data_IF_988353805056
#
_entry.id   IF_988353805056
#
_cell.length_a   1.000
_cell.length_b   1.000
_cell.length_c   1.000
_cell.angle_alpha   90.00
_cell.angle_beta   90.00
_cell.angle_gamma   90.00
#
_symmetry.space_group_name_H-M   'P 1'
#
loop_
_entity.id
_entity.type
_entity.pdbx_description
1 polymer ?
#
# COMPACT_ATOMS: atom_id res chain seq x y z
N UNK A 1 25.76 24.97 -9.46
CA UNK A 1 24.63 23.98 -9.34
C UNK A 1 24.90 23.17 -10.87
N UNK A 2 25.70 22.40 -10.54
CA UNK A 2 26.21 21.46 -11.94
C UNK A 2 25.04 20.77 -13.19
N UNK A 3 25.03 20.92 -13.86
CA UNK A 3 24.58 20.34 -15.25
C UNK A 3 23.65 18.55 -14.93
N UNK A 4 25.10 18.17 -14.43
CA UNK A 4 25.05 16.55 -13.99
C UNK A 4 23.87 16.31 -12.82
N UNK A 5 23.70 17.32 -11.90
CA UNK A 5 22.91 17.32 -10.71
C UNK A 5 21.29 17.47 -11.53
N UNK A 6 21.15 18.17 -12.51
CA UNK A 6 20.14 18.38 -12.99
C UNK A 6 19.50 17.32 -13.81
N UNK A 7 20.18 16.62 -14.34
CA UNK A 7 20.42 15.53 -15.09
C UNK A 7 19.67 14.31 -14.57
N UNK A 8 20.37 14.04 -13.33
CA UNK A 8 20.08 13.23 -12.69
C UNK A 8 18.50 13.28 -12.01
N UNK A 9 18.56 14.37 -11.45
CA UNK A 9 17.00 14.93 -11.19
C UNK A 9 16.08 14.49 -12.19
N UNK A 10 16.63 15.56 -13.38
CA UNK A 10 15.38 14.50 -14.63
C UNK A 10 15.36 12.83 -14.53
N UNK A 11 16.63 12.39 -14.90
CA UNK A 11 16.30 10.91 -14.59
C UNK A 11 15.30 10.19 -13.40
N UNK A 12 15.54 10.40 -12.48
CA UNK A 12 14.48 10.18 -11.22
C UNK A 12 13.28 10.97 -11.42
N UNK A 13 12.90 11.99 -11.86
CA UNK A 13 11.86 12.29 -12.36
C UNK A 13 10.96 11.53 -13.34
N UNK A 14 11.84 11.06 -14.52
CA UNK A 14 11.20 10.00 -15.57
C UNK A 14 10.80 8.86 -15.02
N UNK A 15 11.83 8.30 -13.66
CA UNK A 15 11.32 7.24 -13.45
C UNK A 15 10.10 7.07 -12.60
N UNK A 16 9.70 8.15 -11.60
CA UNK A 16 8.79 8.26 -10.88
C UNK A 16 7.35 8.67 -11.57
N UNK A 17 7.40 9.03 -12.60
CA UNK A 17 6.21 10.24 -13.16
C UNK A 17 5.15 9.35 -13.91
N UNK A 18 5.41 8.12 -14.18
CA UNK A 18 4.44 7.10 -14.48
C UNK A 18 3.52 6.58 -13.10
N UNK A 19 4.37 6.86 -11.95
CA UNK A 19 3.33 6.50 -10.59
C UNK A 19 2.73 7.38 -10.31
N UNK A 20 3.03 8.79 -10.16
CA UNK A 20 2.81 10.19 -9.97
C UNK A 20 1.17 10.11 -10.71
N UNK A 21 1.78 10.14 -12.28
CA UNK A 21 0.40 10.32 -13.50
C UNK A 21 -0.83 9.24 -12.89
N UNK A 22 -0.42 8.32 -12.53
CA UNK A 22 -1.23 7.10 -11.96
C UNK A 22 -2.32 7.48 -10.54
N UNK A 23 -1.38 8.31 -9.75
CA UNK A 23 -1.82 8.54 -8.61
C UNK A 23 -2.64 9.92 -8.48
N UNK A 24 -2.46 10.89 -9.26
CA UNK A 24 -3.12 11.95 -9.21
C UNK A 24 -4.13 11.49 -9.92
N UNK A 25 -4.58 10.71 -11.20
CA UNK A 25 -5.48 10.64 -11.94
C UNK A 25 -6.45 9.58 -10.41
N UNK A 26 -5.80 8.67 -9.77
CA UNK A 26 -7.11 8.24 -9.04
C UNK A 26 -7.49 9.13 -7.67
N UNK A 27 -6.98 10.27 -7.58
CA UNK A 27 -7.35 11.60 -6.79
C UNK A 27 -8.57 12.44 -7.49
N UNK A 28 -8.16 12.28 -8.62
CA UNK A 28 -9.51 13.37 -9.68
C UNK A 28 -10.46 12.30 -10.15
N UNK A 29 -10.49 11.02 -9.70
CA UNK A 29 -11.72 10.22 -10.52
C UNK A 29 -11.44 8.63 -9.72
N UNK A 30 -12.20 9.07 -9.05
CA UNK A 30 -12.64 8.29 -7.69
C UNK A 30 -12.97 6.60 -8.10
N UNK A 31 -13.60 6.71 -9.90
CA UNK A 31 -14.39 5.54 -10.20
C UNK A 31 -12.91 4.61 -11.10
N UNK A 32 -12.02 5.04 -10.88
CA UNK A 32 -10.31 4.47 -11.42
C UNK A 32 -9.53 3.39 -10.25
N UNK A 33 -9.80 4.03 -8.74
CA UNK A 33 -9.44 3.44 -7.44
C UNK A 33 -9.42 1.82 -7.72
N UNK A 34 -10.47 1.76 -7.96
CA UNK A 34 -10.89 -0.28 -7.97
C UNK A 34 -9.86 -0.86 -9.04
N UNK A 35 -9.70 -0.23 -10.39
CA UNK A 35 -8.94 -0.58 -11.15
C UNK A 35 -7.06 -0.31 -10.58
N UNK A 36 -7.17 0.22 -9.89
CA UNK A 36 -5.22 0.73 -9.57
C UNK A 36 -5.15 -0.17 -8.71
N UNK A 37 -6.14 -0.47 -7.53
CA UNK A 37 -5.35 -0.71 -6.64
C UNK A 37 -6.29 -2.05 -6.08
N UNK A 38 -6.85 -3.11 -7.08
CA UNK A 38 -7.65 -4.28 -6.56
C UNK A 38 -7.81 -4.78 -5.18
N UNK A 39 -6.06 -5.24 -5.04
CA UNK A 39 -6.13 -6.19 -3.91
C UNK A 39 -6.15 -5.49 -2.39
N UNK A 40 -5.58 -4.32 -2.75
CA UNK A 40 -5.47 -3.09 -1.46
C UNK A 40 -7.16 -3.07 -1.29
N UNK A 41 -7.81 -3.15 -1.74
CA UNK A 41 -9.35 -2.51 -1.85
C UNK A 41 -9.81 -3.92 -0.87
N UNK A 42 -9.75 -5.17 -1.86
CA UNK A 42 -10.18 -6.63 -1.08
C UNK A 42 -9.79 -6.50 0.12
N UNK A 43 -8.21 -6.55 0.55
CA UNK A 43 -7.95 -6.80 1.73
C UNK A 43 -8.29 -5.53 2.90
N UNK A 44 -9.07 -4.40 2.59
CA UNK A 44 -9.78 -3.31 3.27
C UNK A 44 -10.79 -3.34 3.42
N UNK A 45 -11.48 -3.92 2.63
CA UNK A 45 -13.21 -4.66 3.25
C UNK A 45 -13.22 -5.99 3.74
N UNK A 46 -12.04 -6.51 3.69
CA UNK A 46 -11.73 -7.61 4.42
C UNK A 46 -11.27 -7.58 5.60
N UNK A 47 -9.99 -6.60 6.24
CA UNK A 47 -10.40 -6.09 7.69
C UNK A 47 -11.99 -5.59 7.76
N UNK A 48 -12.67 -4.58 7.27
CA UNK A 48 -13.45 -4.38 7.61
C UNK A 48 -14.68 -5.19 8.16
N UNK A 49 -14.88 -6.16 7.27
CA UNK A 49 -16.06 -7.11 7.50
C UNK A 49 -15.08 -7.77 8.80
N UNK A 50 -13.94 -7.98 8.94
CA UNK A 50 -13.29 -9.23 10.26
C UNK A 50 -13.47 -8.10 11.07
N UNK A 51 -13.48 -6.74 11.26
CA UNK A 51 -13.31 -6.11 12.91
C UNK A 51 -15.15 -6.12 13.06
N UNK A 52 -16.17 -6.18 12.17
CA UNK A 52 -17.63 -6.38 12.08
C UNK A 52 -18.28 -7.18 12.56
N UNK A 53 -17.28 -8.34 12.42
CA UNK A 53 -17.37 -9.74 12.48
C UNK A 53 -16.85 -10.01 14.45
N UNK A 54 -16.14 -9.04 14.69
CA UNK A 54 -15.08 -9.47 16.07
C UNK A 54 -15.99 -8.73 17.17
N UNK A 55 -17.23 -7.83 16.02
CA UNK A 55 -17.70 -6.61 17.24
C UNK A 55 -19.34 -7.76 17.18
N UNK A 56 -19.41 -8.43 16.68
CA UNK A 56 -20.70 -9.60 16.81
C UNK A 56 -20.56 -10.26 18.64
N UNK A 57 -21.38 -9.47 19.25
CA UNK A 57 -21.11 -9.88 20.76
C UNK A 57 -22.10 -11.29 21.17
N UNK A 58 -21.50 -11.61 21.77
CA UNK A 58 -22.16 -12.69 22.51
C UNK A 58 -23.84 -13.08 22.92
N UNK A 59 -24.10 -11.67 22.62
CA UNK A 59 -25.48 -11.75 23.14
C UNK A 59 -26.48 -10.97 22.43
N UNK A 60 -26.17 -11.34 20.75
CA UNK A 60 -27.39 -11.52 20.02
C UNK A 60 -27.65 -9.74 19.52
N UNK A 61 -26.96 -9.02 19.45
CA UNK A 61 -27.39 -7.75 18.94
C UNK A 61 -27.62 -7.49 17.22
N UNK A 62 -27.06 -8.60 16.43
CA UNK A 62 -26.97 -8.66 15.53
C UNK A 62 -27.66 -9.93 14.78
N UNK A 63 -28.82 -9.58 13.66
CA UNK A 63 -29.15 -10.80 12.93
C UNK A 63 -28.42 -11.70 13.05
N UNK A 64 -29.20 -13.75 12.69
CA UNK A 64 -28.14 -14.27 11.87
C UNK A 64 -28.36 -14.41 10.55
N UNK A 65 -28.99 -13.69 9.88
CA UNK A 65 -28.84 -13.37 8.49
C UNK A 65 -27.78 -12.12 8.68
N UNK A 66 -27.32 -11.50 9.11
CA UNK A 66 -26.35 -10.93 9.44
C UNK A 66 -25.01 -11.27 9.79
N UNK A 67 -24.93 -11.80 10.10
CA UNK A 67 -23.58 -12.72 11.02
C UNK A 67 -23.49 -13.71 9.63
N UNK A 68 -24.77 -14.47 9.50
CA UNK A 68 -24.14 -15.03 7.57
C UNK A 68 -23.40 -14.47 7.08
N UNK A 69 -24.35 -13.46 6.21
CA UNK A 69 -23.41 -12.65 5.03
C UNK A 69 -22.23 -12.24 5.06
N UNK A 70 -21.98 -11.71 6.45
CA UNK A 70 -20.96 -11.54 6.84
C UNK A 70 -19.63 -12.52 6.95
N UNK A 71 -19.98 -13.56 7.56
CA UNK A 71 -18.79 -14.30 7.64
C UNK A 71 -18.67 -15.20 5.78
N UNK A 72 -19.54 -15.08 5.31
CA UNK A 72 -19.87 -15.58 3.40
C UNK A 72 -19.12 -14.38 2.89
N UNK A 73 -19.14 -13.20 3.01
CA UNK A 73 -17.89 -11.84 2.36
C UNK A 73 -16.70 -12.55 2.78
N UNK A 74 -16.42 -12.50 3.96
CA UNK A 74 -15.18 -12.65 4.63
C UNK A 74 -14.69 -13.93 3.90
N UNK A 75 -15.22 -14.85 3.80
CA UNK A 75 -15.05 -16.49 2.87
C UNK A 75 -14.80 -16.16 1.60
N UNK A 76 -15.56 -15.64 0.71
CA UNK A 76 -15.46 -15.08 -0.54
C UNK A 76 -14.42 -14.39 -1.39
N UNK A 77 -13.65 -13.44 0.06
CA UNK A 77 -12.52 -12.34 -0.33
C UNK A 77 -11.26 -13.41 0.28
N UNK A 78 -10.94 -14.35 0.61
CA UNK A 78 -10.29 -15.24 1.58
C UNK A 78 -9.96 -16.15 0.21
N UNK A 79 -11.18 -16.68 -0.83
CA UNK A 79 -10.95 -17.15 -1.81
C UNK A 79 -10.33 -16.76 -2.56
N UNK A 80 -10.81 -15.70 -3.27
CA UNK A 80 -10.74 -14.99 -4.39
C UNK A 80 -9.30 -14.66 -4.52
N UNK A 81 -8.50 -14.14 -3.09
CA UNK A 81 -7.01 -13.94 -2.75
C UNK A 81 -6.45 -15.11 -3.12
N UNK A 82 -6.69 -16.30 -3.27
CA UNK A 82 -5.61 -17.37 -3.42
C UNK A 82 -5.54 -17.68 -4.71
N UNK A 83 -6.06 -17.48 -5.99
CA UNK A 83 -6.09 -17.60 -7.22
C UNK A 83 -4.99 -17.16 -7.54
N UNK A 84 -4.04 -17.89 -8.22
CA UNK A 84 -2.50 -17.55 -9.18
C UNK A 84 -2.37 -17.02 -9.89
N UNK A 85 -3.05 -16.41 -10.23
CA UNK A 85 -3.10 -15.75 -12.14
C UNK A 85 -3.73 -14.49 -12.08
N UNK A 86 -3.57 -13.82 -10.48
CA UNK A 86 -3.90 -12.16 -10.75
C UNK A 86 -3.00 -11.33 -11.49
N UNK A 87 -3.10 -11.00 -12.44
CA UNK A 87 -2.69 -9.75 -12.95
C UNK A 87 -2.15 -8.72 -11.88
N UNK A 88 -0.89 -8.62 -11.93
CA UNK A 88 -0.55 -7.39 -10.52
C UNK A 88 -1.22 -6.17 -11.09
N UNK A 89 -1.64 -5.09 -9.61
CA UNK A 89 -1.93 -3.77 -9.63
C UNK A 89 -1.01 -2.84 -10.61
N UNK A 90 -1.19 -2.08 -11.37
CA UNK A 90 -0.57 -1.37 -12.31
C UNK A 90 0.14 -0.10 -11.30
N UNK A 91 -0.69 -0.17 -9.85
CA UNK A 91 0.28 0.97 -8.94
C UNK A 91 1.76 0.01 -8.52
N UNK A 92 1.54 -1.36 -8.04
CA UNK A 92 2.10 -1.98 -7.16
C UNK A 92 3.16 -2.68 -8.23
N UNK A 93 2.86 -2.55 -10.03
CA UNK A 93 4.19 -2.63 -11.06
C UNK A 93 5.27 -1.51 -10.60
N UNK A 94 4.24 -0.62 -11.09
CA UNK A 94 4.85 1.19 -10.88
C UNK A 94 5.98 1.65 -9.99
N UNK A 95 5.23 1.08 -8.78
CA UNK A 95 6.16 1.30 -7.68
C UNK A 95 7.21 0.45 -7.57
N UNK A 96 7.26 -1.11 -7.73
CA UNK A 96 8.13 -2.35 -7.86
C UNK A 96 9.35 -1.95 -8.72
N UNK A 97 9.24 -1.13 -10.10
CA UNK A 97 9.65 -1.09 -11.19
C UNK A 97 10.90 0.70 -10.43
N UNK A 98 9.97 1.23 -9.76
CA UNK A 98 11.02 2.17 -8.42
C UNK A 98 11.84 1.66 -7.32
N UNK A 99 11.36 0.76 -6.88
CA UNK A 99 12.18 -0.09 -6.01
C UNK A 99 13.49 -0.46 -6.94
N UNK A 100 13.51 -0.98 -8.16
CA UNK A 100 14.49 -2.45 -8.70
C UNK A 100 15.39 -0.74 -9.16
N UNK A 101 15.31 0.87 -9.09
CA UNK A 101 16.23 1.71 -9.92
C UNK A 101 17.37 1.66 -8.84
N UNK A 102 18.51 2.33 -9.55
CA UNK A 102 20.04 1.93 -8.76
C UNK A 102 19.90 3.21 -7.50
N UNK A 103 18.95 4.21 -7.63
CA UNK A 103 18.43 5.63 -7.05
C UNK A 103 17.43 5.65 -6.30
N UNK A 104 16.74 3.96 -6.19
CA UNK A 104 15.39 3.88 -5.73
C UNK A 104 15.58 4.97 -4.19
N UNK A 105 16.09 5.09 -2.98
CA UNK A 105 15.99 6.14 -2.35
C UNK A 105 15.87 7.45 -2.66
N UNK A 106 16.70 7.56 -3.42
CA UNK A 106 16.20 9.18 -4.19
C UNK A 106 15.03 9.12 -5.01
N UNK A 107 14.31 8.26 -5.85
CA UNK A 107 13.47 8.24 -5.78
C UNK A 107 12.13 8.14 -5.12
N UNK A 108 12.50 7.52 -4.29
CA UNK A 108 11.26 7.21 -2.93
C UNK A 108 11.33 8.51 -2.20
N UNK A 109 12.32 9.78 -1.55
CA UNK A 109 12.12 10.95 -1.65
C UNK A 109 11.55 11.94 -2.24
N UNK A 110 11.95 11.94 -3.69
CA UNK A 110 11.42 13.09 -4.88
C UNK A 110 9.77 12.42 -4.76
N UNK A 111 9.10 10.97 -4.70
CA UNK A 111 7.81 10.40 -5.03
C UNK A 111 7.05 10.80 -3.72
N UNK A 112 7.48 11.48 -2.42
CA UNK A 112 6.92 11.64 -1.24
C UNK A 112 7.22 12.94 -1.41
N UNK A 113 8.09 13.39 -1.69
CA UNK A 113 7.74 15.58 -1.99
C UNK A 113 6.64 15.87 -3.08
N UNK A 114 6.73 15.07 -3.91
CA UNK A 114 5.29 15.17 -4.92
C UNK A 114 4.10 14.56 -4.82
N UNK A 115 3.89 13.46 -3.76
CA UNK A 115 2.70 13.17 -3.26
C UNK A 115 2.02 14.11 -2.31
N UNK A 116 2.91 14.75 -1.15
CA UNK A 116 2.68 15.56 -0.31
C UNK A 116 2.44 16.95 -0.96
N UNK A 117 2.89 17.18 -2.14
CA UNK A 117 2.33 18.74 -2.80
C UNK A 117 1.38 18.30 -3.61
N UNK A 118 1.01 17.38 -4.12
CA UNK A 118 -0.41 17.16 -4.65
C UNK A 118 -1.60 17.17 -3.71
N UNK A 119 -1.28 16.26 -2.65
CA UNK A 119 -2.16 15.95 -1.57
C UNK A 119 -2.50 17.70 -0.72
N UNK A 120 -1.64 18.43 -0.29
CA UNK A 120 -1.99 19.53 -0.39
C UNK A 120 -3.19 20.28 -0.78
N UNK A 121 -2.74 20.34 -2.16
CA UNK A 121 -3.61 20.79 -3.62
C UNK A 121 -5.21 20.03 -3.33
N UNK A 122 -5.46 18.94 -3.02
CA UNK A 122 -6.64 18.08 -3.19
C UNK A 122 -7.56 17.85 -1.73
N UNK A 123 -6.74 18.34 -0.54
CA UNK A 123 -7.30 18.02 0.62
C UNK A 123 -7.79 19.35 1.36
N UNK A 124 -8.91 19.26 1.52
CA UNK A 124 -9.24 20.69 2.16
C UNK A 124 -9.01 20.26 3.86
N UNK A 125 -8.79 21.67 4.56
CA UNK A 125 -8.35 21.45 5.90
C UNK A 125 -9.77 21.08 7.03
N UNK A 126 -10.93 20.61 5.86
CA UNK A 126 -12.20 19.91 7.15
C UNK A 126 -11.91 18.14 6.81
N UNK A 127 -11.33 17.94 5.30
CA UNK A 127 -10.71 16.94 5.07
C UNK A 127 -9.66 15.92 5.85
N UNK A 128 -8.94 17.18 6.78
CA UNK A 128 -7.96 16.30 7.55
C UNK A 128 -8.54 15.55 8.36
N UNK A 129 -9.73 16.37 9.19
CA UNK A 129 -10.73 16.46 10.36
C UNK A 129 -11.13 14.62 10.64
N UNK A 130 -11.55 13.86 9.17
CA UNK A 130 -12.37 13.19 8.92
C UNK A 130 -11.66 11.95 8.49
N UNK A 131 -11.64 10.99 8.72
CA UNK A 131 -11.33 9.45 8.26
C UNK A 131 -10.91 9.11 6.49
N UNK A 132 -9.77 9.58 6.29
CA UNK A 132 -9.76 9.76 4.67
C UNK A 132 -9.98 8.94 4.14
N UNK A 133 -10.90 8.77 3.28
CA UNK A 133 -10.99 7.71 2.07
C UNK A 133 -9.88 7.40 1.59
N UNK A 134 -9.34 5.67 1.28
CA UNK A 134 -8.11 5.63 1.07
C UNK A 134 -7.37 6.45 -0.89
N UNK A 135 -8.58 6.98 -1.53
CA UNK A 135 -8.41 7.73 -2.32
C UNK A 135 -7.84 9.32 -2.19
N UNK A 136 -7.48 9.80 -0.90
CA UNK A 136 -7.47 10.71 -0.44
C UNK A 136 -6.27 10.44 0.33
N UNK A 137 -5.46 9.48 0.49
CA UNK A 137 -4.61 8.85 1.30
C UNK A 137 -3.19 8.85 0.18
N UNK A 138 -2.79 9.45 -0.46
CA UNK A 138 -1.95 9.48 -1.36
C UNK A 138 -0.28 9.85 -0.38
N UNK A 139 0.50 8.66 -0.29
CA UNK A 139 1.49 8.42 0.96
C UNK A 139 2.34 7.16 0.09
N UNK A 140 3.55 7.24 0.60
CA UNK A 140 4.47 6.31 0.52
C UNK A 140 4.16 5.28 1.54
N UNK A 141 3.10 5.77 2.73
CA UNK A 141 2.88 4.37 3.52
C UNK A 141 1.74 3.61 2.54
N UNK A 142 1.17 4.13 1.94
CA UNK A 142 -0.02 3.38 1.31
C UNK A 142 0.40 2.72 0.47
N UNK A 143 1.42 2.87 -0.54
CA UNK A 143 2.29 1.92 -1.69
C UNK A 143 3.15 1.27 -0.89
N UNK A 144 3.46 1.30 0.10
CA UNK A 144 4.07 0.28 0.94
C UNK A 144 2.98 -1.06 1.35
N UNK A 145 1.59 -0.42 1.95
CA UNK A 145 0.82 -1.74 2.16
C UNK A 145 0.49 -2.32 1.18
N UNK A 146 0.02 -1.46 0.00
CA UNK A 146 -0.59 -2.19 -1.27
C UNK A 146 0.78 -3.10 -1.56
N UNK A 147 2.29 -2.91 -1.37
CA UNK A 147 3.10 -3.89 -1.60
C UNK A 147 3.19 -5.38 -1.21
N UNK A 148 3.01 -4.73 0.08
CA UNK A 148 2.70 -5.66 1.05
C UNK A 148 1.71 -6.52 0.64
N UNK A 149 0.87 -6.29 0.96
CA UNK A 149 -0.43 -7.23 -0.01
C UNK A 149 -0.03 -7.93 -0.85
N UNK A 150 0.30 -7.05 -2.10
CA UNK A 150 0.51 -7.51 -3.10
C UNK A 150 1.48 -8.86 -3.31
N UNK A 151 3.11 -8.33 -2.16
CA UNK A 151 3.58 -9.33 -2.30
C UNK A 151 3.05 -10.95 -1.76
N UNK A 152 2.68 -11.00 -1.05
CA UNK A 152 1.87 -12.31 -0.59
C UNK A 152 1.77 -13.04 -1.87
N UNK A 153 1.33 -12.65 -2.72
CA UNK A 153 0.92 -13.73 -4.15
C UNK A 153 1.83 -13.27 -5.18
N UNK A 154 2.98 -13.11 -5.05
CA UNK A 154 4.32 -13.12 -5.42
C UNK A 154 5.35 -14.45 -5.85
N UNK A 155 6.11 -14.87 -6.67
CA UNK A 155 7.59 -15.11 -6.60
C UNK A 155 8.00 -14.78 -5.29
N UNK A 156 8.78 -15.82 -4.98
CA UNK A 156 9.52 -15.76 -3.30
C UNK A 156 10.80 -15.13 -3.95
N UNK A 157 11.31 -14.71 -5.12
CA UNK A 157 12.59 -13.86 -5.24
C UNK A 157 12.06 -12.26 -5.28
N UNK A 158 10.44 -12.01 -6.19
CA UNK A 158 9.72 -10.68 -5.81
C UNK A 158 9.85 -10.22 -4.19
N UNK A 159 9.31 -11.08 -3.50
CA UNK A 159 8.93 -11.17 -2.15
C UNK A 159 10.60 -10.63 -1.14
N UNK A 160 11.40 -11.62 -1.46
CA UNK A 160 12.83 -11.22 -1.15
C UNK A 160 13.31 -9.69 -1.48
N UNK A 161 12.99 -9.76 -2.71
CA UNK A 161 13.44 -8.13 -3.02
C UNK A 161 12.51 -7.06 -2.62
N UNK A 162 11.66 -6.93 -2.24
CA UNK A 162 10.67 -6.09 -1.97
C UNK A 162 10.98 -6.08 -0.41
N UNK A 163 11.29 -7.19 0.57
CA UNK A 163 11.70 -7.06 1.67
C UNK A 163 13.48 -6.53 1.83
N UNK A 164 13.98 -6.73 1.23
CA UNK A 164 14.89 -6.17 0.89
C UNK A 164 15.56 -4.51 1.03
N UNK A 165 14.48 -4.08 0.25
CA UNK A 165 13.72 -2.60 -0.39
C UNK A 165 13.19 -1.87 0.73
N UNK A 166 12.07 -2.98 1.53
CA UNK A 166 11.87 -2.11 2.69
C UNK A 166 12.95 -2.33 4.14
N UNK A 167 14.02 -2.77 4.18
CA UNK A 167 14.29 -2.76 5.11
C UNK A 167 15.74 -1.70 4.77
N UNK A 168 16.21 -1.44 3.48
CA UNK A 168 16.63 -0.32 2.91
C UNK A 168 15.69 1.15 3.41
N UNK A 169 14.77 1.26 2.47
CA UNK A 169 13.72 2.50 3.40
C UNK A 169 14.01 2.21 4.84
N UNK A 170 13.55 1.98 5.52
CA UNK A 170 13.46 1.90 7.00
C UNK A 170 15.10 2.58 7.39
N UNK A 171 16.30 2.12 7.15
CA UNK A 171 17.29 1.67 7.14
C UNK A 171 17.86 3.41 7.25
N UNK A 172 17.18 3.90 6.10
CA UNK A 172 17.39 5.38 4.94
C UNK A 172 16.77 6.33 5.89
N UNK A 173 16.41 6.26 7.14
CA UNK A 173 15.07 7.23 8.04
C UNK A 173 13.98 7.48 7.55
N UNK A 174 13.47 7.11 6.94
CA UNK A 174 12.13 7.41 6.29
C UNK A 174 11.34 6.69 7.59
N UNK A 175 9.72 7.66 7.23
CA UNK A 175 9.20 6.88 8.59
C UNK A 175 8.39 5.85 8.21
N UNK A 176 8.24 4.51 9.33
CA UNK A 176 7.31 3.48 8.85
C UNK A 176 6.52 3.62 9.71
N UNK A 177 5.09 3.32 9.84
CA UNK A 177 3.85 3.44 10.25
C UNK A 177 4.07 1.44 10.67
N UNK A 178 4.40 1.40 12.10
CA UNK A 178 3.49 -0.35 11.93
C UNK A 178 2.31 -0.37 12.02
N UNK A 179 1.86 -0.82 11.05
CA UNK A 179 0.73 -0.71 10.49
C UNK A 179 -0.21 -1.50 11.58
N UNK A 180 -1.59 -0.98 12.44
CA UNK A 180 -1.85 -1.40 13.44
C UNK A 180 -3.35 -1.54 12.91
N UNK A 181 -3.96 -2.85 13.78
CA UNK A 181 -5.29 -3.52 12.77
C UNK A 181 -5.54 -4.54 12.56
N UNK A 182 -5.69 -5.47 13.20
CA UNK A 182 -6.57 -7.37 13.10
C UNK A 182 -5.86 -8.19 12.17
N UNK A 183 -4.90 -7.18 10.57
CA UNK A 183 -4.56 -8.17 9.86
C UNK A 183 -3.10 -8.74 9.80
N UNK A 184 -2.73 -8.95 10.70
CA UNK A 184 -1.41 -9.07 11.32
C UNK A 184 -0.71 -9.51 10.70
N UNK A 185 -1.53 -11.29 10.52
CA UNK A 185 -0.43 -12.11 10.08
C UNK A 185 0.14 -12.00 8.60
N UNK A 186 -0.69 -10.70 7.99
CA UNK A 186 0.16 -10.94 6.80
C UNK A 186 1.26 -10.28 6.85
N UNK A 187 0.87 -9.56 7.13
CA UNK A 187 2.10 -8.11 7.64
C UNK A 187 3.11 -8.59 8.57
N UNK A 188 2.90 -9.30 9.68
CA UNK A 188 3.64 -10.18 10.33
C UNK A 188 4.84 -10.79 9.84
N UNK A 189 4.71 -11.79 8.96
CA UNK A 189 5.71 -12.27 8.15
C UNK A 189 6.55 -11.53 7.38
N UNK A 190 5.95 -10.61 6.37
CA UNK A 190 6.93 -9.76 5.85
C UNK A 190 7.50 -8.27 6.72
N UNK A 191 6.95 -8.20 7.73
CA UNK A 191 7.84 -7.23 8.68
C UNK A 191 9.08 -8.12 9.34
N UNK A 192 8.63 -9.02 9.49
CA UNK A 192 9.55 -9.47 10.23
C UNK A 192 11.02 -10.24 9.82
N UNK A 193 10.75 -10.40 8.50
CA UNK A 193 11.85 -10.81 7.95
C UNK A 193 12.99 -9.84 7.21
N UNK A 194 11.74 -8.54 6.81
CA UNK A 194 12.62 -7.28 6.97
C UNK A 194 13.14 -6.49 7.65
N UNK A 195 12.92 -7.12 9.39
CA UNK A 195 13.52 -6.13 10.58
C UNK A 195 14.50 -7.18 10.88
N UNK A 196 14.48 -8.11 10.62
CA UNK A 196 15.69 -9.31 11.06
C UNK A 196 17.03 -9.00 11.26
N UNK A 197 17.32 -8.17 9.75
CA UNK A 197 19.07 -7.87 9.61
C UNK A 197 18.63 -6.63 11.17
N UNK A 198 18.17 -5.71 11.39
CA UNK A 198 17.99 -4.38 12.25
C UNK A 198 18.65 -5.35 13.65
N UNK A 199 17.90 -6.66 13.83
CA UNK A 199 18.15 -7.54 15.20
C UNK A 199 19.63 -8.21 15.67
N UNK A 200 20.30 -7.88 14.23
CA UNK A 200 21.72 -8.97 14.12
C UNK A 200 22.95 -7.94 14.03
N UNK A 201 22.65 -6.66 14.43
CA UNK A 201 23.86 -5.65 14.47
C UNK A 201 23.99 -5.21 15.74
#
# INVERSE_FOLDING_TARGET
MDDDYKNHLREVNQKIKPLTDKLSDTALNEIRVPKYFPEYLQFVQLCELKLKSARFDFYGSESDTVVYEVRRQIFELETASKTVNQSLSVIFQLFLDILKASDSITCLELLSTQIKDERQHLISTSDMAMQLPIQKCLSLEVLWRNAIVCSQYQPLDIQKSLQGHYFDYIKAGFPFEIIDGDNFHFQHTFLFESLMPFRNR
#
